data_IF_177549091641
#
_entry.id   IF_177549091641
#
_cell.length_a   1.000
_cell.length_b   1.000
_cell.length_c   1.000
_cell.angle_alpha   90.00
_cell.angle_beta   90.00
_cell.angle_gamma   90.00
#
_symmetry.space_group_name_H-M   'P 1'
#
loop_
_entity.id
_entity.type
_entity.pdbx_description
1 polymer ?
#
# COMPACT_ATOMS: atom_id res chain seq x y z
N UNK A 1 -44.18 -53.03 44.66
CA UNK A 1 -45.31 -52.87 44.01
C UNK A 1 -44.35 -51.20 43.41
N UNK A 2 -44.49 -50.85 42.09
CA UNK A 2 -44.48 -49.40 41.47
C UNK A 2 -43.07 -48.82 41.19
N UNK A 3 -43.08 -49.02 40.07
CA UNK A 3 -41.89 -48.35 39.15
C UNK A 3 -41.78 -46.55 39.39
N UNK A 4 -40.68 -45.86 38.86
CA UNK A 4 -40.57 -45.45 37.96
C UNK A 4 -38.94 -44.21 37.68
N UNK A 5 -38.77 -44.24 36.32
CA UNK A 5 -37.55 -43.26 35.86
C UNK A 5 -37.33 -42.59 36.14
N UNK A 6 -35.52 -42.62 35.93
CA UNK A 6 -35.28 -41.04 35.08
C UNK A 6 -33.84 -39.94 36.15
N UNK A 7 -32.93 -40.23 35.20
CA UNK A 7 -31.95 -39.49 34.95
C UNK A 7 -30.72 -38.75 35.76
N UNK A 8 -29.50 -39.53 35.68
CA UNK A 8 -28.31 -39.19 36.46
C UNK A 8 -27.30 -38.49 34.74
N UNK A 9 -27.38 -36.84 35.15
CA UNK A 9 -26.88 -36.42 34.74
C UNK A 9 -25.09 -36.56 35.45
N UNK A 10 -23.66 -36.78 35.23
CA UNK A 10 -22.77 -36.67 35.81
C UNK A 10 -21.45 -35.82 35.71
N UNK A 11 -20.83 -35.27 36.56
CA UNK A 11 -20.13 -33.69 36.43
C UNK A 11 -19.13 -33.53 36.23
N UNK A 12 -19.00 -32.30 36.25
CA UNK A 12 -17.56 -31.46 34.77
C UNK A 12 -16.16 -31.79 35.80
N UNK A 13 -15.38 -32.27 35.19
CA UNK A 13 -14.01 -32.00 35.39
C UNK A 13 -13.21 -32.01 34.51
N UNK A 14 -12.00 -30.98 34.97
CA UNK A 14 -11.21 -30.30 34.99
C UNK A 14 -9.99 -31.09 33.61
N UNK A 15 -9.34 -30.11 33.10
CA UNK A 15 -7.75 -30.55 32.34
C UNK A 15 -6.91 -30.09 32.97
N UNK A 16 -6.26 -31.36 32.77
CA UNK A 16 -4.99 -31.61 32.67
C UNK A 16 -4.15 -32.22 32.00
N UNK A 17 -2.68 -32.38 31.24
CA UNK A 17 -1.98 -32.59 30.24
C UNK A 17 -1.76 -33.71 29.96
N UNK A 18 -1.32 -34.26 28.91
CA UNK A 18 -1.07 -35.47 28.11
C UNK A 18 -0.85 -36.14 26.97
N UNK A 19 -0.71 -35.56 26.00
CA UNK A 19 -0.94 -36.57 25.09
C UNK A 19 -0.28 -37.89 24.35
N UNK A 20 -0.41 -38.87 24.41
CA UNK A 20 0.62 -40.00 23.88
C UNK A 20 0.87 -39.74 22.31
N UNK A 21 2.52 -40.20 22.17
CA UNK A 21 3.16 -40.15 20.79
C UNK A 21 2.96 -41.48 19.89
N UNK A 22 2.15 -40.77 18.51
CA UNK A 22 2.12 -41.91 16.98
C UNK A 22 3.67 -41.69 16.27
N UNK A 23 4.53 -43.16 16.18
CA UNK A 23 5.44 -43.45 15.65
C UNK A 23 5.85 -42.94 14.36
N UNK A 24 7.18 -42.47 13.78
CA UNK A 24 7.60 -42.92 12.67
C UNK A 24 8.09 -43.90 12.58
N UNK A 25 7.68 -44.06 10.88
CA UNK A 25 8.35 -45.68 10.65
C UNK A 25 9.31 -45.06 9.16
N UNK A 26 10.77 -45.31 9.79
CA UNK A 26 11.14 -45.32 9.01
C UNK A 26 11.76 -46.62 8.01
N UNK A 27 11.60 -45.83 6.65
CA UNK A 27 12.67 -46.90 5.32
C UNK A 27 13.45 -46.42 4.53
N UNK A 28 14.59 -47.20 5.06
CA UNK A 28 15.99 -47.15 3.98
C UNK A 28 15.98 -45.85 3.46
N UNK A 29 16.95 -44.88 3.27
CA UNK A 29 18.25 -44.20 2.87
C UNK A 29 18.17 -44.88 1.29
N UNK A 30 17.77 -44.70 0.39
CA UNK A 30 18.61 -45.00 -0.87
C UNK A 30 19.00 -43.61 -1.27
N UNK A 31 20.16 -42.95 -1.45
CA UNK A 31 20.59 -41.92 -2.19
C UNK A 31 20.15 -42.07 -3.69
N UNK A 32 19.05 -41.25 -3.87
CA UNK A 32 18.71 -40.99 -5.39
C UNK A 32 18.72 -39.43 -5.80
N UNK A 33 19.87 -39.09 -6.30
CA UNK A 33 20.07 -37.63 -6.62
C UNK A 33 19.43 -37.18 -7.63
N UNK A 34 17.78 -36.89 -6.90
CA UNK A 34 17.10 -36.56 -7.90
C UNK A 34 16.83 -34.66 -7.72
N UNK A 35 17.50 -34.28 -8.65
CA UNK A 35 17.02 -32.54 -8.64
C UNK A 35 15.34 -32.78 -8.31
N UNK A 36 15.24 -31.90 -7.41
CA UNK A 36 13.94 -31.37 -7.39
C UNK A 36 13.74 -30.61 -8.61
N UNK A 37 12.50 -31.21 -8.95
CA UNK A 37 12.07 -30.24 -10.40
C UNK A 37 11.04 -28.86 -10.05
N UNK A 38 11.64 -28.02 -9.43
CA UNK A 38 11.18 -26.30 -9.25
C UNK A 38 10.23 -25.92 -10.60
N UNK A 39 9.13 -26.09 -10.77
CA UNK A 39 8.40 -25.55 -11.40
C UNK A 39 8.65 -23.76 -11.71
N UNK A 40 8.69 -23.31 -10.78
CA UNK A 40 9.41 -21.63 -10.10
C UNK A 40 10.79 -21.57 -10.99
N UNK A 41 11.56 -22.30 -11.20
CA UNK A 41 12.88 -22.67 -11.78
C UNK A 41 12.68 -22.35 -13.37
N UNK A 42 11.36 -22.94 -13.64
CA UNK A 42 11.20 -23.56 -15.34
C UNK A 42 10.76 -22.23 -15.61
N UNK A 43 9.82 -21.72 -15.05
CA UNK A 43 9.32 -19.99 -15.30
C UNK A 43 10.58 -18.76 -15.52
N UNK A 44 10.93 -19.05 -15.20
CA UNK A 44 12.35 -17.96 -15.04
C UNK A 44 13.17 -18.47 -16.44
N UNK A 45 13.32 -19.21 -16.98
CA UNK A 45 13.83 -19.82 -18.00
C UNK A 45 13.33 -19.72 -19.49
N UNK A 46 11.95 -19.99 -19.37
CA UNK A 46 11.11 -19.68 -20.41
C UNK A 46 10.48 -18.35 -20.72
N UNK A 47 10.37 -18.51 -22.06
CA UNK A 47 9.50 -17.48 -22.40
C UNK A 47 7.91 -16.91 -22.94
N UNK A 48 7.68 -16.02 -22.34
CA UNK A 48 6.06 -16.38 -21.79
C UNK A 48 5.27 -16.17 -23.02
N UNK A 49 5.91 -15.38 -24.41
CA UNK A 49 5.53 -15.13 -25.67
C UNK A 49 5.23 -16.68 -26.50
N UNK A 50 6.53 -17.46 -26.19
CA UNK A 50 6.65 -19.14 -27.01
C UNK A 50 5.23 -19.63 -26.27
N UNK A 51 5.43 -19.82 -24.56
CA UNK A 51 4.35 -20.29 -23.91
C UNK A 51 2.88 -20.25 -24.58
N UNK A 52 2.60 -18.81 -24.62
CA UNK A 52 1.82 -18.66 -25.16
C UNK A 52 1.06 -18.54 -26.27
N UNK A 53 2.26 -18.73 -27.31
CA UNK A 53 2.09 -19.81 -28.53
C UNK A 53 1.54 -21.42 -28.82
N UNK A 54 2.40 -21.86 -27.38
CA UNK A 54 2.42 -23.66 -27.72
C UNK A 54 0.76 -23.30 -26.78
N UNK A 55 0.04 -22.23 -25.71
CA UNK A 55 -0.81 -22.30 -25.22
C UNK A 55 -2.13 -22.73 -26.29
N UNK A 56 -2.04 -21.81 -27.50
CA UNK A 56 -2.88 -21.20 -28.59
C UNK A 56 -3.05 -22.63 -29.71
N UNK A 57 -1.56 -23.07 -30.01
CA UNK A 57 -1.31 -24.24 -30.58
C UNK A 57 -2.40 -25.76 -30.24
N UNK A 58 -2.09 -25.85 -28.78
CA UNK A 58 -2.71 -27.02 -28.14
C UNK A 58 -3.84 -26.51 -27.74
N UNK A 59 -4.46 -25.64 -27.84
CA UNK A 59 -6.08 -25.34 -27.87
C UNK A 59 -6.72 -25.80 -29.34
N UNK A 60 -5.61 -25.49 -30.66
CA UNK A 60 -6.27 -25.39 -31.75
C UNK A 60 -6.24 -27.02 -32.04
N UNK A 61 -4.99 -27.61 -31.82
CA UNK A 61 -4.88 -29.22 -31.55
C UNK A 61 -6.24 -30.08 -30.63
N UNK A 62 -6.62 -29.21 -29.68
CA UNK A 62 -7.22 -30.08 -28.92
C UNK A 62 -9.01 -30.02 -29.48
N UNK A 63 -9.08 -28.37 -29.95
CA UNK A 63 -10.03 -28.52 -30.76
C UNK A 63 -10.08 -29.62 -32.53
N UNK A 64 -9.57 -29.87 -33.41
CA UNK A 64 -9.64 -30.32 -33.97
C UNK A 64 -9.48 -32.14 -33.45
N UNK A 65 -8.97 -32.09 -32.52
CA UNK A 65 -9.04 -34.12 -32.08
C UNK A 65 -10.81 -33.90 -31.50
N UNK A 66 -11.40 -32.54 -31.13
CA UNK A 66 -12.55 -32.90 -30.48
C UNK A 66 -13.62 -33.38 -32.14
N UNK A 67 -13.82 -32.17 -32.52
CA UNK A 67 -14.01 -32.41 -34.24
C UNK A 67 -13.91 -33.85 -34.91
N UNK A 68 -12.82 -34.85 -35.21
CA UNK A 68 -11.92 -35.50 -35.77
C UNK A 68 -13.06 -36.76 -34.74
N UNK A 69 -13.14 -36.66 -33.24
CA UNK A 69 -13.72 -37.40 -32.15
C UNK A 69 -15.39 -37.42 -32.87
N UNK A 70 -15.78 -36.46 -32.89
CA UNK A 70 -17.28 -36.08 -33.87
C UNK A 70 -17.84 -36.63 -34.76
N UNK A 71 -16.73 -36.40 -35.83
CA UNK A 71 -16.59 -36.93 -36.95
C UNK A 71 -17.00 -38.58 -37.28
N UNK A 72 -15.82 -39.24 -36.42
CA UNK A 72 -16.09 -40.83 -35.77
C UNK A 72 -17.11 -41.57 -35.70
N UNK A 73 -17.49 -40.89 -34.84
CA UNK A 73 -19.25 -41.03 -33.69
C UNK A 73 -20.12 -41.01 -34.55
N UNK A 74 -20.17 -39.85 -35.41
CA UNK A 74 -20.96 -39.87 -36.69
C UNK A 74 -21.32 -40.96 -37.92
N UNK A 75 -20.08 -41.68 -37.96
CA UNK A 75 -20.03 -42.70 -39.36
C UNK A 75 -20.61 -44.10 -38.33
N UNK A 76 -20.08 -44.12 -37.23
CA UNK A 76 -20.47 -45.81 -36.58
C UNK A 76 -19.90 -46.76 -37.15
N UNK A 77 -18.94 -47.50 -36.27
CA UNK A 77 -18.37 -48.83 -36.32
C UNK A 77 -17.82 -49.39 -35.48
N UNK A 78 -17.40 -50.96 -35.54
CA UNK A 78 -17.01 -51.28 -34.04
C UNK A 78 -14.92 -50.89 -34.25
N UNK A 79 -14.75 -50.81 -35.45
CA UNK A 79 -13.02 -50.31 -35.72
C UNK A 79 -12.99 -49.45 -35.33
N UNK A 80 -13.93 -48.20 -35.43
CA UNK A 80 -13.66 -46.84 -34.87
C UNK A 80 -13.55 -46.40 -33.57
N UNK A 81 -13.46 -47.56 -32.73
CA UNK A 81 -13.82 -47.26 -31.28
C UNK A 81 -12.11 -47.38 -30.61
N UNK A 82 -12.03 -47.78 -31.24
CA UNK A 82 -10.32 -47.98 -31.08
C UNK A 82 -9.30 -46.18 -31.49
N UNK A 83 -9.66 -45.77 -32.56
CA UNK A 83 -9.11 -44.56 -33.03
C UNK A 83 -10.08 -43.23 -32.23
N UNK A 84 -11.23 -43.78 -31.94
CA UNK A 84 -11.61 -42.32 -31.13
C UNK A 84 -11.31 -42.44 -29.42
N UNK A 85 -11.18 -43.77 -29.54
CA UNK A 85 -9.86 -44.12 -27.75
C UNK A 85 -8.36 -43.20 -28.14
N UNK A 86 -7.57 -43.78 -29.10
CA UNK A 86 -6.32 -43.19 -29.61
C UNK A 86 -6.35 -41.08 -29.16
N UNK A 87 -7.66 -41.04 -29.89
CA UNK A 87 -7.96 -39.48 -30.00
C UNK A 87 -7.82 -38.68 -28.66
N UNK A 88 -8.89 -39.82 -27.79
CA UNK A 88 -9.30 -39.17 -26.25
C UNK A 88 -7.71 -39.15 -25.38
N UNK A 89 -6.49 -40.24 -25.81
CA UNK A 89 -5.13 -40.25 -25.31
C UNK A 89 -4.67 -38.97 -25.90
N UNK A 90 -4.83 -38.78 -26.93
CA UNK A 90 -3.81 -37.52 -27.34
C UNK A 90 -4.49 -35.82 -27.28
N UNK A 91 -6.23 -36.10 -26.58
CA UNK A 91 -6.20 -35.04 -26.22
C UNK A 91 -5.62 -34.94 -24.50
N UNK A 92 -5.80 -35.82 -23.47
CA UNK A 92 -5.07 -36.24 -22.71
C UNK A 92 -4.16 -35.65 -22.24
N UNK A 93 -3.07 -35.62 -23.45
CA UNK A 93 -1.74 -35.16 -23.53
C UNK A 93 -1.64 -33.44 -24.06
N UNK A 94 -2.52 -32.94 -24.37
CA UNK A 94 -3.08 -31.91 -24.66
C UNK A 94 -3.51 -31.03 -23.48
N UNK A 95 -4.54 -31.39 -22.79
CA UNK A 95 -4.75 -30.88 -21.12
C UNK A 95 -3.67 -31.24 -20.08
N UNK A 96 -2.81 -32.07 -20.06
CA UNK A 96 -2.04 -31.90 -19.46
C UNK A 96 -0.98 -31.00 -19.72
N UNK A 97 -0.77 -30.81 -21.02
CA UNK A 97 0.14 -29.11 -21.64
C UNK A 97 -0.36 -27.83 -21.25
N UNK A 98 -1.53 -28.02 -21.60
CA UNK A 98 -2.63 -26.74 -21.17
C UNK A 98 -2.38 -26.50 -19.47
N UNK A 99 -2.85 -27.51 -18.69
CA UNK A 99 -2.99 -27.13 -17.24
C UNK A 99 -1.56 -26.53 -16.76
N UNK A 100 -0.18 -27.23 -17.53
CA UNK A 100 1.11 -27.03 -16.74
C UNK A 100 1.43 -25.14 -17.31
N UNK A 101 0.48 -25.07 -18.46
CA UNK A 101 1.21 -23.77 -18.99
C UNK A 101 0.11 -22.43 -18.36
N UNK A 102 -0.68 -23.37 -18.26
CA UNK A 102 -1.43 -22.03 -17.33
C UNK A 102 -1.17 -22.10 -15.42
N UNK A 103 -0.62 -23.08 -15.43
CA UNK A 103 0.46 -23.20 -13.89
C UNK A 103 1.23 -22.09 -14.19
N UNK A 104 2.25 -21.93 -14.72
CA UNK A 104 3.62 -21.42 -14.97
C UNK A 104 2.89 -19.77 -15.23
N UNK A 105 1.92 -19.59 -16.35
CA UNK A 105 1.48 -18.53 -16.31
C UNK A 105 1.01 -17.50 -14.54
N UNK A 106 0.11 -18.57 -13.75
CA UNK A 106 -0.17 -18.06 -12.23
C UNK A 106 1.47 -17.31 -11.90
N UNK A 107 1.81 -18.34 -11.99
CA UNK A 107 3.28 -18.37 -10.84
C UNK A 107 4.08 -17.13 -11.46
N UNK A 108 3.91 -16.73 -12.73
CA UNK A 108 4.83 -15.10 -13.06
C UNK A 108 3.80 -14.38 -12.93
N UNK A 109 2.36 -14.00 -12.86
CA UNK A 109 1.75 -13.35 -12.59
C UNK A 109 1.52 -13.31 -11.01
N UNK A 110 2.10 -13.81 -10.59
CA UNK A 110 2.26 -14.31 -8.70
C UNK A 110 3.38 -13.25 -8.46
N UNK A 111 4.38 -13.61 -9.30
CA UNK A 111 6.20 -13.43 -8.96
C UNK A 111 6.14 -11.78 -9.27
N UNK A 112 5.32 -11.39 -10.56
CA UNK A 112 5.20 -10.38 -10.88
C UNK A 112 4.19 -9.19 -10.08
N UNK A 113 3.21 -9.41 -8.74
CA UNK A 113 3.09 -8.97 -8.10
C UNK A 113 3.44 -8.86 -6.92
N UNK A 114 4.58 -9.64 -6.44
CA UNK A 114 5.37 -10.07 -5.19
C UNK A 114 6.87 -8.87 -5.60
N UNK A 115 7.10 -8.82 -6.64
CA UNK A 115 8.28 -8.29 -7.56
C UNK A 115 7.43 -6.33 -7.28
N UNK A 116 6.59 -6.07 -7.75
CA UNK A 116 5.85 -4.96 -7.34
C UNK A 116 5.32 -4.55 -6.24
N UNK A 117 5.58 -5.18 -5.43
CA UNK A 117 4.87 -5.12 -3.74
C UNK A 117 5.97 -4.81 -3.08
N UNK A 118 7.04 -5.46 -3.18
CA UNK A 118 8.74 -5.38 -3.04
C UNK A 118 9.29 -4.06 -3.17
N UNK A 119 8.93 -3.80 -4.58
CA UNK A 119 9.88 -2.32 -5.18
C UNK A 119 8.79 -1.08 -4.52
N UNK A 120 7.67 -1.07 -4.10
CA UNK A 120 6.65 -0.44 -3.69
C UNK A 120 7.22 -0.11 -2.29
N UNK A 121 7.17 -1.21 -1.63
CA UNK A 121 7.85 -1.13 0.24
C UNK A 121 9.45 -0.34 0.11
N UNK A 122 9.92 -0.82 -1.01
CA UNK A 122 11.39 0.13 -1.11
C UNK A 122 11.08 1.52 -1.26
N UNK A 123 10.49 1.80 -2.41
CA UNK A 123 10.23 3.48 -2.78
C UNK A 123 9.70 3.80 -1.44
N UNK A 124 8.80 3.00 -0.95
CA UNK A 124 7.86 4.00 0.32
C UNK A 124 8.81 4.12 1.61
N UNK A 125 10.27 3.45 2.00
CA UNK A 125 10.90 3.46 2.71
C UNK A 125 12.31 4.22 2.59
N UNK A 126 12.39 4.79 0.85
CA UNK A 126 13.13 5.32 0.86
C UNK A 126 12.64 7.01 0.90
N UNK A 127 10.97 7.15 1.08
CA UNK A 127 10.52 8.05 0.60
C UNK A 127 10.41 8.34 2.52
N UNK A 128 10.34 7.91 3.29
CA UNK A 128 10.42 7.65 4.82
C UNK A 128 11.73 7.92 4.81
N UNK A 129 12.89 7.12 4.45
CA UNK A 129 14.49 7.54 4.49
C UNK A 129 14.52 9.43 4.08
N UNK A 130 14.05 9.90 3.22
CA UNK A 130 14.61 10.67 2.48
C UNK A 130 13.65 11.75 3.32
N UNK A 131 12.61 11.52 3.47
CA UNK A 131 11.61 12.33 4.60
C UNK A 131 12.72 12.61 5.99
N UNK A 132 12.77 11.44 7.04
CA UNK A 132 13.64 11.18 8.18
C UNK A 132 15.12 11.75 7.02
N UNK A 133 15.64 11.85 6.69
CA UNK A 133 16.66 12.89 6.19
C UNK A 133 17.15 14.34 6.10
N UNK A 134 15.92 14.33 5.09
CA UNK A 134 15.54 16.23 5.31
C UNK A 134 15.26 16.21 6.62
N UNK A 135 14.54 15.62 7.36
CA UNK A 135 14.31 15.72 8.89
C UNK A 135 15.41 16.23 9.59
N UNK A 136 16.07 15.14 9.78
CA UNK A 136 17.65 14.96 10.71
C UNK A 136 18.80 16.04 10.52
N UNK A 137 18.85 15.81 8.95
CA UNK A 137 20.03 16.73 8.17
C UNK A 137 19.63 18.38 8.22
N UNK A 138 18.46 18.32 8.66
CA UNK A 138 18.15 19.83 8.00
C UNK A 138 16.81 20.76 9.03
N UNK A 139 17.85 21.02 10.34
CA UNK A 139 17.54 22.51 10.94
C UNK A 139 16.19 22.42 12.31
N UNK A 140 16.27 21.55 13.13
CA UNK A 140 15.12 22.03 14.01
C UNK A 140 15.64 23.61 14.77
N UNK A 141 17.19 23.97 14.95
CA UNK A 141 17.30 25.20 15.11
C UNK A 141 17.50 26.21 14.15
N UNK A 142 17.39 26.13 12.40
CA UNK A 142 17.47 26.89 12.02
C UNK A 142 16.45 27.28 10.22
N UNK A 143 15.39 26.59 10.51
CA UNK A 143 14.41 27.07 9.81
C UNK A 143 13.34 27.60 11.32
N UNK A 144 13.12 27.66 12.17
CA UNK A 144 12.40 28.68 13.35
C UNK A 144 12.97 29.47 13.07
N UNK A 145 14.41 29.90 13.42
CA UNK A 145 15.36 30.90 13.43
C UNK A 145 15.08 31.71 11.93
N UNK A 146 14.89 31.20 11.02
CA UNK A 146 14.88 31.80 9.67
C UNK A 146 13.51 32.25 9.57
N UNK A 147 12.15 31.46 9.88
CA UNK A 147 11.02 32.30 10.14
C UNK A 147 10.85 33.35 10.97
N UNK A 148 11.71 33.65 11.74
CA UNK A 148 11.60 34.94 12.77
C UNK A 148 12.35 36.08 11.83
N UNK A 149 13.72 35.60 10.91
CA UNK A 149 14.18 36.77 9.88
C UNK A 149 13.69 37.31 8.52
N UNK A 150 12.66 36.35 7.90
CA UNK A 150 12.28 36.18 7.16
C UNK A 150 11.07 36.84 6.71
N UNK A 151 10.58 37.80 6.09
CA UNK A 151 9.16 38.17 5.58
C UNK A 151 8.11 37.23 5.27
N UNK A 152 6.98 37.01 5.50
CA UNK A 152 6.10 36.62 4.81
C UNK A 152 5.72 36.56 3.83
N UNK A 153 5.78 38.09 3.01
CA UNK A 153 5.37 38.76 1.95
C UNK A 153 5.83 38.00 0.98
N UNK A 154 7.19 38.63 0.82
CA UNK A 154 8.72 37.51 0.35
C UNK A 154 8.11 36.18 -0.27
N UNK A 155 8.07 35.32 1.09
CA UNK A 155 7.77 33.97 0.66
C UNK A 155 6.32 33.42 0.29
N UNK A 156 5.54 34.59 0.53
CA UNK A 156 4.47 34.24 -0.45
C UNK A 156 4.80 34.78 -1.81
N UNK A 157 5.50 35.33 -2.13
CA UNK A 157 5.51 36.26 -3.54
C UNK A 157 6.56 35.06 -3.99
N UNK A 158 7.27 34.43 -3.83
CA UNK A 158 8.71 33.31 -3.87
C UNK A 158 7.37 32.19 -4.43
N UNK A 159 6.28 31.95 -3.66
CA UNK A 159 6.12 30.54 -3.68
C UNK A 159 5.04 30.61 -5.13
N UNK A 160 4.03 32.21 -5.32
CA UNK A 160 3.48 32.50 -6.94
C UNK A 160 4.45 31.92 -7.62
N UNK A 161 5.77 32.92 -7.77
CA UNK A 161 6.73 32.78 -8.43
C UNK A 161 6.76 30.99 -8.91
N UNK A 162 7.71 30.48 -8.07
CA UNK A 162 7.55 29.02 -7.95
C UNK A 162 6.25 28.19 -8.91
N UNK A 163 5.07 28.58 -8.12
CA UNK A 163 4.29 27.73 -9.00
C UNK A 163 4.19 28.25 -10.61
N UNK A 164 4.46 29.18 -10.98
CA UNK A 164 3.74 29.93 -12.37
C UNK A 164 5.05 29.14 -12.59
N UNK A 165 6.40 29.05 -12.24
CA UNK A 165 7.61 28.30 -13.45
C UNK A 165 7.24 26.87 -13.14
N UNK A 166 6.73 26.28 -12.27
CA UNK A 166 6.33 24.90 -12.49
C UNK A 166 5.28 24.81 -13.36
N UNK A 167 4.60 25.94 -13.39
CA UNK A 167 3.09 25.20 -14.49
C UNK A 167 4.13 25.42 -15.47
N UNK A 168 4.89 26.25 -15.87
CA UNK A 168 5.81 26.71 -17.55
C UNK A 168 6.24 25.55 -17.97
N UNK A 169 7.19 24.85 -16.59
CA UNK A 169 8.01 23.84 -17.23
C UNK A 169 6.87 22.83 -17.57
N UNK A 170 5.92 22.29 -16.79
CA UNK A 170 4.86 21.31 -17.00
C UNK A 170 4.25 21.56 -18.22
N UNK A 171 3.85 22.83 -19.11
CA UNK A 171 3.70 23.25 -20.27
C UNK A 171 4.71 23.08 -21.52
N UNK A 172 5.82 23.10 -21.15
CA UNK A 172 6.80 22.65 -22.09
C UNK A 172 7.25 21.35 -22.05
N UNK A 173 7.56 20.52 -21.08
CA UNK A 173 7.15 19.18 -21.32
C UNK A 173 6.26 18.42 -21.99
N UNK A 174 4.59 19.16 -22.03
CA UNK A 174 3.90 18.69 -22.87
C UNK A 174 4.19 18.80 -24.39
N UNK A 175 4.71 20.05 -24.43
CA UNK A 175 5.22 20.48 -25.79
C UNK A 175 5.67 19.59 -26.67
N UNK A 176 7.32 19.74 -25.69
CA UNK A 176 8.05 18.38 -25.97
C UNK A 176 7.66 17.58 -26.64
N UNK A 177 6.76 16.36 -25.56
CA UNK A 177 6.10 15.40 -25.63
C UNK A 177 5.35 14.89 -26.89
N UNK A 178 4.71 15.98 -27.20
CA UNK A 178 4.10 16.07 -28.40
C UNK A 178 4.01 16.31 -29.96
N UNK A 179 5.93 16.86 -29.89
CA UNK A 179 6.60 16.76 -31.14
C UNK A 179 7.84 15.54 -31.52
N UNK A 180 7.75 14.69 -30.79
CA UNK A 180 8.22 13.66 -30.44
C UNK A 180 10.11 13.53 -31.24
N UNK A 181 10.72 12.62 -30.64
CA UNK A 181 12.04 12.58 -31.23
C UNK A 181 13.05 12.43 -30.06
N UNK A 182 14.15 11.64 -30.47
CA UNK A 182 15.06 10.80 -29.46
C UNK A 182 16.05 12.42 -28.82
N UNK A 183 15.99 12.89 -29.46
CA UNK A 183 16.59 14.58 -29.11
C UNK A 183 16.08 15.17 -28.02
N UNK A 184 14.34 15.17 -27.97
CA UNK A 184 13.70 15.66 -26.71
C UNK A 184 13.37 14.86 -25.22
N UNK A 185 13.87 13.54 -25.59
CA UNK A 185 14.04 12.90 -24.34
C UNK A 185 15.16 13.30 -23.46
N UNK A 186 15.89 13.84 -23.78
CA UNK A 186 17.30 15.02 -22.50
C UNK A 186 16.20 16.50 -22.59
N UNK A 187 15.92 16.59 -23.22
CA UNK A 187 15.65 18.07 -22.74
C UNK A 187 14.03 17.97 -21.70
N UNK A 188 13.79 17.25 -22.15
CA UNK A 188 12.36 16.34 -21.11
C UNK A 188 13.06 16.08 -19.59
N UNK A 189 13.85 15.34 -19.64
CA UNK A 189 14.41 15.09 -18.30
C UNK A 189 15.30 16.04 -17.70
N UNK A 190 15.86 17.09 -18.51
CA UNK A 190 16.04 18.32 -18.22
C UNK A 190 15.15 19.30 -17.43
N UNK A 191 14.09 19.64 -18.21
CA UNK A 191 13.12 20.41 -17.55
C UNK A 191 12.28 19.09 -16.34
N UNK A 192 12.13 18.32 -16.11
CA UNK A 192 11.69 17.41 -14.73
C UNK A 192 12.89 17.59 -13.64
N UNK A 193 14.00 17.72 -13.75
CA UNK A 193 15.33 18.12 -12.88
C UNK A 193 15.00 19.12 -12.34
N UNK A 194 14.89 20.67 -13.25
CA UNK A 194 14.09 21.57 -12.99
C UNK A 194 13.11 21.97 -12.07
N UNK A 195 12.09 21.51 -12.51
CA UNK A 195 10.58 20.73 -12.03
C UNK A 195 10.97 20.38 -10.15
N UNK A 196 11.78 19.36 -10.31
CA UNK A 196 11.90 18.70 -8.94
C UNK A 196 12.46 20.20 -8.17
N UNK A 197 13.63 20.53 -8.70
CA UNK A 197 14.22 21.72 -7.73
C UNK A 197 13.01 22.93 -7.52
N UNK A 198 12.12 23.37 -8.23
CA UNK A 198 10.83 24.13 -7.58
C UNK A 198 10.19 22.88 -6.77
N UNK A 199 9.81 22.02 -6.88
CA UNK A 199 8.99 21.04 -6.28
C UNK A 199 10.19 21.37 -4.28
N UNK A 200 10.72 21.10 -4.49
CA UNK A 200 11.94 21.54 -3.21
C UNK A 200 11.81 22.57 -2.69
N UNK A 201 11.26 23.74 -3.43
CA UNK A 201 11.19 25.36 -3.15
C UNK A 201 10.09 25.46 -2.21
N UNK A 202 9.14 24.56 -3.02
CA UNK A 202 7.71 24.69 -2.60
C UNK A 202 7.46 24.15 -1.46
N UNK A 203 7.93 22.76 -0.96
CA UNK A 203 7.91 22.19 -0.05
C UNK A 203 8.63 23.05 1.18
N UNK A 204 9.92 23.55 0.95
CA UNK A 204 10.51 24.44 2.19
C UNK A 204 9.28 25.71 2.55
N UNK A 205 8.75 26.22 1.40
CA UNK A 205 8.08 27.20 1.84
C UNK A 205 7.31 27.11 2.77
N UNK A 206 6.59 25.49 2.41
CA UNK A 206 5.34 25.21 2.74
C UNK A 206 5.51 25.10 4.37
N UNK A 207 6.61 24.64 4.72
CA UNK A 207 7.03 23.79 6.06
C UNK A 207 7.22 25.44 6.90
N UNK A 208 8.23 26.44 6.21
CA UNK A 208 7.93 27.68 6.82
C UNK A 208 6.82 28.25 7.22
N UNK A 209 5.87 28.50 5.83
CA UNK A 209 4.71 28.70 6.24
C UNK A 209 3.85 28.04 7.70
N UNK A 210 4.01 26.43 8.04
CA UNK A 210 3.10 25.79 8.97
C UNK A 210 4.19 25.85 10.19
N UNK A 211 5.45 26.37 10.06
CA UNK A 211 6.10 26.78 11.77
C UNK A 211 5.64 27.95 11.63
N UNK A 212 5.43 29.34 11.17
CA UNK A 212 5.02 30.24 11.53
C UNK A 212 3.40 30.09 11.90
N UNK A 213 2.45 29.42 11.34
CA UNK A 213 0.99 29.38 11.48
C UNK A 213 0.75 28.76 13.13
N UNK A 214 1.82 28.02 13.28
CA UNK A 214 2.06 27.11 14.78
C UNK A 214 2.11 28.15 16.02
N UNK A 215 3.37 29.01 15.48
CA UNK A 215 3.94 29.84 16.36
C UNK A 215 2.54 31.37 16.50
N UNK A 216 2.56 31.26 15.45
CA UNK A 216 1.25 32.62 15.92
C UNK A 216 -0.16 32.10 16.88
N UNK A 217 -0.55 30.84 16.74
CA UNK A 217 -1.37 30.12 17.18
C UNK A 217 -1.21 29.60 18.76
N UNK A 218 0.13 29.18 18.83
CA UNK A 218 0.63 28.97 20.30
C UNK A 218 0.61 30.33 20.85
N UNK A 219 1.17 31.67 20.19
CA UNK A 219 1.25 32.85 21.13
C UNK A 219 -0.14 33.27 21.20
N UNK A 220 -0.85 33.53 20.55
CA UNK A 220 -2.29 33.63 20.69
C UNK A 220 -2.88 33.44 21.68
N UNK A 221 -3.01 31.97 21.53
CA UNK A 221 -3.38 31.13 22.73
C UNK A 221 -2.94 31.21 24.19
N UNK A 222 -1.69 31.63 24.45
CA UNK A 222 -1.08 32.38 25.51
C UNK A 222 -1.80 33.55 26.03
N UNK A 223 -1.86 34.32 25.12
CA UNK A 223 -2.56 35.83 25.50
C UNK A 223 -3.52 35.57 25.41
N UNK A 224 -4.09 34.99 25.44
CA UNK A 224 -5.54 34.52 25.72
C UNK A 224 -6.06 34.18 27.02
N UNK A 225 -4.93 32.78 27.00
CA UNK A 225 -4.58 32.27 28.83
C UNK A 225 -4.42 33.74 29.87
N UNK A 226 -3.43 34.13 29.59
CA UNK A 226 -3.69 35.68 30.57
C UNK A 226 -4.69 36.46 30.74
N UNK A 227 -5.24 36.70 29.47
CA UNK A 227 -6.24 37.80 29.66
C UNK A 227 -7.72 36.65 30.46
N UNK A 228 -7.62 35.47 29.93
CA UNK A 228 -8.76 34.96 31.01
C UNK A 228 -8.39 34.84 32.25
N UNK A 229 -7.27 34.74 33.05
CA UNK A 229 -6.88 34.94 33.91
C UNK A 229 -6.97 36.01 34.81
N UNK A 230 -6.46 37.10 33.83
CA UNK A 230 -6.51 38.65 34.44
C UNK A 230 -8.34 38.89 34.74
N UNK A 231 -8.57 38.25 33.67
CA UNK A 231 -10.56 38.55 34.23
C UNK A 231 -11.15 37.61 34.70
N UNK A 232 -10.62 36.49 35.38
CA UNK A 232 -11.20 36.10 36.38
C UNK A 232 -11.10 36.75 38.02
N UNK A 233 -9.45 37.40 37.99
CA UNK A 233 -9.03 37.99 39.00
C UNK A 233 -9.94 39.68 39.21
N UNK A 234 -9.82 40.01 38.06
CA UNK A 234 -11.18 41.51 37.97
C UNK A 234 -12.78 41.11 38.41
N UNK A 235 -12.98 39.66 38.25
CA UNK A 235 -14.20 39.33 38.36
C UNK A 235 -14.49 39.22 39.99
N UNK A 236 -12.96 38.70 40.47
CA UNK A 236 -13.46 38.29 42.28
C UNK A 236 -13.34 39.41 42.80
N UNK A 237 -12.34 40.76 42.72
CA UNK A 237 -12.43 41.94 43.16
C UNK A 237 -13.47 42.41 42.82
N UNK A 238 -14.08 42.62 41.93
CA UNK A 238 -15.42 43.16 41.90
C UNK A 238 -16.57 42.66 42.35
N UNK A 239 -16.66 41.26 42.61
CA UNK A 239 -17.51 40.81 43.36
C UNK A 239 -17.51 41.22 45.17
N UNK A 240 -16.14 41.15 45.51
CA UNK A 240 -15.84 41.84 46.80
C UNK A 240 -16.07 43.13 46.85
N UNK A 241 -15.82 44.33 46.21
CA UNK A 241 -16.40 45.26 45.94
C UNK A 241 -17.84 45.71 46.16
N UNK A 242 -18.52 44.78 45.30
CA UNK A 242 -19.97 44.83 45.51
C UNK A 242 -20.15 43.88 46.69
N UNK A 243 -20.20 42.82 47.31
CA UNK A 243 -20.51 42.42 48.74
C UNK A 243 -20.34 43.76 49.59
N UNK A 244 -18.79 44.38 49.78
CA UNK A 244 -18.13 45.44 50.86
C UNK A 244 -19.44 46.36 50.91
N UNK A 245 -19.92 47.45 49.86
CA UNK A 245 -20.72 47.93 49.10
C UNK A 245 -22.60 47.75 49.71
N UNK A 246 -22.82 46.24 49.57
CA UNK A 246 -24.25 45.81 50.44
C UNK A 246 -23.90 45.53 51.69
N UNK A 247 -23.23 45.82 52.38
CA UNK A 247 -22.60 45.67 53.96
C UNK A 247 -22.68 47.08 54.62
N UNK A 248 -21.97 48.37 54.00
CA UNK A 248 -22.03 49.46 54.31
C UNK A 248 -23.45 49.73 53.90
N UNK A 249 -24.07 49.12 53.26
CA UNK A 249 -25.67 49.68 52.74
C UNK A 249 -26.63 49.64 54.10
N UNK A 250 -26.05 48.35 54.21
CA UNK A 250 -26.78 47.63 55.72
C UNK A 250 -26.71 48.14 57.07
N UNK A 251 -24.97 48.90 57.21
CA UNK A 251 -24.83 49.04 57.82
C UNK A 251 -25.44 50.61 58.29
N UNK A 252 -25.51 51.30 57.13
CA UNK A 252 -26.54 53.27 57.29
C UNK A 252 -27.65 53.14 57.20
N UNK A 253 -28.60 51.76 57.48
CA UNK A 253 -29.89 51.21 57.50
C UNK A 253 -30.64 51.88 59.32
N UNK A 254 -29.45 51.28 60.44
CA UNK A 254 -29.58 51.38 61.06
C UNK A 254 -30.14 52.70 62.15
N UNK A 255 -31.19 53.30 62.59
CA UNK A 255 -31.76 54.30 63.56
C UNK A 255 -31.66 53.99 64.94
#
# INVERSE_FOLDING_TARGET
MSSESSKKRKPKVIRSDGAPAEGKRNRSDTEQEGKYYSEEAEVDLRDPGRDYELYKYTCQELQRLMAEIQDLKSRGGKDMAIEIEERRIQSCVHFMTLKKLNRLAHIRLKKGRDQTHEAKQKVDAYHLQLQNLLYEEGKYYSEEAEVDLRDPGRDYELYKYTCQELQRLMAEIQDLKSRGGKDMAIEIEERRIQSCVHFMTLKKLNRLAHIRLKKGRDQTHEAKQKVDAYHLQLQNLLYEVMHLQKEITKCLEFK
#
